data_IF_435002002852
#
_entry.id   IF_435002002852
#
_cell.length_a   1.000
_cell.length_b   1.000
_cell.length_c   1.000
_cell.angle_alpha   90.00
_cell.angle_beta   90.00
_cell.angle_gamma   90.00
#
_symmetry.space_group_name_H-M   'P 1'
#
loop_
_entity.id
_entity.type
_entity.pdbx_description
1 polymer ?
#
# COMPACT_ATOMS: atom_id res chain seq x y z
N UNK A 1 -34.22 -12.32 0.86
CA UNK A 1 -33.02 -11.15 0.27
C UNK A 1 -32.69 -9.93 1.62
N UNK A 2 -31.36 -10.27 1.58
CA UNK A 2 -31.24 -9.40 2.60
C UNK A 2 -30.73 -8.14 1.87
N UNK A 3 -31.25 -6.90 2.52
CA UNK A 3 -31.18 -5.46 1.73
C UNK A 3 -30.49 -5.25 2.47
N UNK A 4 -28.71 -5.41 1.80
CA UNK A 4 -27.64 -4.60 2.75
C UNK A 4 -27.70 -3.47 2.33
N UNK A 5 -27.83 -2.53 3.74
CA UNK A 5 -27.89 -1.12 3.48
C UNK A 5 -26.68 -0.12 2.94
N UNK A 6 -26.66 0.71 2.24
CA UNK A 6 -25.57 1.50 2.01
C UNK A 6 -24.26 1.78 2.68
N UNK A 7 -24.96 1.83 3.88
CA UNK A 7 -23.80 2.36 4.74
C UNK A 7 -22.95 0.68 5.23
N UNK A 8 -23.78 -0.50 5.61
CA UNK A 8 -22.79 -1.45 5.68
C UNK A 8 -21.65 -2.27 4.55
N UNK A 9 -22.32 -1.83 2.84
CA UNK A 9 -20.98 -1.79 1.59
C UNK A 9 -20.06 -1.28 1.97
N UNK A 10 -20.37 -0.17 2.46
CA UNK A 10 -18.95 0.96 2.53
C UNK A 10 -18.15 0.94 3.51
N UNK A 11 -18.89 0.03 4.45
CA UNK A 11 -18.11 -0.69 5.58
C UNK A 11 -17.30 -1.94 5.12
N UNK A 12 -17.87 -2.65 4.61
CA UNK A 12 -17.35 -3.90 4.14
C UNK A 12 -16.28 -3.37 3.31
N UNK A 13 -16.51 -2.64 1.82
CA UNK A 13 -15.57 -1.99 1.05
C UNK A 13 -14.17 -1.06 1.67
N UNK A 14 -14.46 -0.91 2.93
CA UNK A 14 -13.24 0.29 3.36
C UNK A 14 -12.40 -0.78 3.89
N UNK A 15 -13.12 -2.54 4.89
CA UNK A 15 -12.26 -3.03 5.62
C UNK A 15 -11.41 -3.81 4.51
N UNK A 16 -12.42 -4.55 3.38
CA UNK A 16 -11.44 -5.06 2.09
C UNK A 16 -10.18 -3.81 1.52
N UNK A 17 -10.40 -3.10 1.18
CA UNK A 17 -9.21 -2.12 1.04
C UNK A 17 -8.28 -2.12 2.15
N UNK A 18 -8.59 -2.13 3.65
CA UNK A 18 -7.85 -2.12 4.61
C UNK A 18 -6.88 -3.33 4.46
N UNK A 19 -7.10 -4.90 4.33
CA UNK A 19 -7.00 -5.85 4.61
C UNK A 19 -5.84 -5.84 3.30
N UNK A 20 -6.27 -5.31 1.47
CA UNK A 20 -5.36 -5.24 0.69
C UNK A 20 -4.06 -4.12 0.64
N UNK A 21 -4.51 -3.22 1.46
CA UNK A 21 -3.08 -2.48 2.04
C UNK A 21 -1.97 -3.07 2.40
N UNK A 22 -2.78 -3.70 3.57
CA UNK A 22 -1.83 -4.75 4.83
C UNK A 22 -1.11 -5.44 3.82
N UNK A 23 -1.86 -6.79 2.86
CA UNK A 23 -0.76 -7.35 2.28
C UNK A 23 -0.08 -7.09 1.09
N UNK A 24 -0.21 -5.88 0.67
CA UNK A 24 0.64 -4.92 0.17
C UNK A 24 2.39 -4.45 0.77
N UNK A 25 1.49 -4.44 2.32
CA UNK A 25 2.74 -3.31 3.32
C UNK A 25 4.00 -4.93 3.20
N UNK A 26 3.14 -5.90 3.59
CA UNK A 26 3.70 -7.09 3.90
C UNK A 26 4.09 -7.69 2.67
N UNK A 27 4.11 -7.59 1.21
CA UNK A 27 4.63 -7.65 -0.05
C UNK A 27 5.85 -7.36 -0.15
N UNK A 28 5.75 -5.25 0.18
CA UNK A 28 6.49 -4.65 -0.32
C UNK A 28 8.04 -5.05 0.73
N UNK A 29 7.78 -5.29 2.21
CA UNK A 29 8.70 -6.00 2.58
C UNK A 29 9.42 -7.06 2.83
N UNK A 30 8.88 -8.02 2.33
CA UNK A 30 9.38 -9.18 1.54
C UNK A 30 10.37 -8.71 0.36
N UNK A 31 9.76 -7.99 -0.36
CA UNK A 31 10.67 -7.69 -1.32
C UNK A 31 12.02 -6.86 -1.34
N UNK A 32 11.90 -6.17 -0.20
CA UNK A 32 13.12 -5.51 0.45
C UNK A 32 14.17 -6.30 0.91
N UNK A 33 13.31 -7.22 2.01
CA UNK A 33 14.36 -8.63 2.24
C UNK A 33 14.94 -9.28 1.14
N UNK A 34 14.46 -9.23 0.08
CA UNK A 34 15.06 -10.19 -0.79
C UNK A 34 16.42 -9.27 -1.89
N UNK A 35 15.84 -8.12 -2.17
CA UNK A 35 16.91 -7.22 -2.41
C UNK A 35 18.53 -6.78 -1.11
N UNK A 36 17.99 -6.53 -0.51
CA UNK A 36 18.96 -7.05 0.92
C UNK A 36 20.07 -8.18 0.68
N UNK A 37 19.53 -9.19 0.25
CA UNK A 37 19.99 -10.57 0.13
C UNK A 37 21.14 -10.46 -1.09
N UNK A 38 20.71 -10.09 -2.28
CA UNK A 38 21.32 -9.57 -3.37
C UNK A 38 22.38 -8.52 -3.33
N UNK A 39 22.10 -7.83 -2.43
CA UNK A 39 23.14 -6.49 -2.03
C UNK A 39 24.40 -7.23 -0.94
N UNK A 40 23.79 -8.52 -1.00
CA UNK A 40 24.98 -9.02 -0.13
C UNK A 40 25.68 -9.89 -0.66
N UNK A 41 25.31 -10.33 -1.68
CA UNK A 41 25.35 -11.59 -2.37
C UNK A 41 27.11 -11.33 -3.33
N UNK A 42 27.72 -9.68 -3.05
CA UNK A 42 28.44 -9.51 -3.86
C UNK A 42 27.97 -8.90 -5.14
N UNK A 43 26.92 -8.40 -5.41
CA UNK A 43 26.15 -7.90 -6.97
C UNK A 43 27.37 -6.76 -7.38
N UNK A 44 27.00 -7.19 -8.65
CA UNK A 44 28.07 -6.14 -9.71
C UNK A 44 27.85 -4.69 -9.47
N UNK A 45 28.32 -3.44 -9.62
CA UNK A 45 28.38 -2.42 -9.54
C UNK A 45 26.61 -2.07 -10.56
N UNK A 46 26.46 -2.26 -11.41
CA UNK A 46 25.30 -2.20 -12.10
C UNK A 46 24.07 -2.89 -11.44
N UNK A 47 24.46 -4.28 -11.31
CA UNK A 47 22.93 -4.60 -9.99
C UNK A 47 22.70 -3.52 -9.12
N UNK A 48 24.02 -3.21 -8.54
CA UNK A 48 23.49 -2.76 -6.87
C UNK A 48 23.13 -0.82 -7.26
N UNK A 49 23.22 -0.95 -8.39
CA UNK A 49 22.46 0.55 -8.84
C UNK A 49 20.74 0.02 -9.07
N UNK A 50 20.88 -0.99 -9.65
CA UNK A 50 19.48 -1.19 -9.96
C UNK A 50 17.99 -1.41 -8.34
N UNK A 51 19.34 -1.95 -7.22
CA UNK A 51 19.21 -2.61 -5.66
C UNK A 51 18.42 -0.69 -5.51
N UNK A 52 19.51 -0.10 -5.41
CA UNK A 52 19.17 1.35 -5.10
C UNK A 52 17.78 2.11 -6.07
N UNK A 53 17.45 1.69 -6.62
CA UNK A 53 16.26 2.06 -7.70
C UNK A 53 15.44 1.28 -7.00
N UNK A 54 15.01 0.41 -6.75
CA UNK A 54 14.20 -0.48 -6.17
C UNK A 54 14.11 -0.10 -4.91
N UNK A 55 15.01 0.12 -4.02
CA UNK A 55 14.98 0.34 -2.81
C UNK A 55 14.05 1.36 -2.40
N UNK A 56 14.71 2.35 -3.17
CA UNK A 56 13.91 3.81 -2.91
C UNK A 56 12.22 3.88 -3.54
N UNK A 57 12.05 2.96 -4.71
CA UNK A 57 10.47 2.79 -5.32
C UNK A 57 9.91 1.93 -4.44
N UNK A 58 10.18 1.20 -3.35
CA UNK A 58 9.40 0.54 -2.36
C UNK A 58 9.55 1.25 -1.08
N UNK A 59 10.36 1.99 -0.88
CA UNK A 59 10.11 2.60 0.64
C UNK A 59 9.20 3.77 0.55
N UNK A 60 9.01 4.56 -1.17
CA UNK A 60 7.66 5.17 -1.46
C UNK A 60 7.00 4.33 -0.99
N UNK A 61 6.57 3.38 -2.24
CA UNK A 61 5.45 2.45 -1.91
C UNK A 61 4.99 2.05 -0.47
N UNK A 62 5.87 2.10 0.37
CA UNK A 62 5.75 1.55 1.80
C UNK A 62 4.80 2.51 2.39
N UNK A 63 5.60 4.29 2.91
CA UNK A 63 4.82 5.01 3.06
C UNK A 63 3.72 5.34 2.38
N UNK A 64 3.12 5.14 1.50
CA UNK A 64 1.76 6.01 0.59
C UNK A 64 1.10 4.35 1.33
N UNK A 65 1.30 3.15 1.86
CA UNK A 65 0.86 2.05 2.16
C UNK A 65 0.53 2.61 3.23
N UNK A 66 1.38 3.06 4.06
CA UNK A 66 1.08 3.50 5.76
C UNK A 66 0.24 4.28 5.63
N UNK A 67 -0.23 5.23 4.88
CA UNK A 67 -0.71 6.53 4.79
C UNK A 67 -1.83 6.20 4.64
N UNK A 68 -2.18 5.11 3.45
CA UNK A 68 -3.34 4.71 3.26
C UNK A 68 -4.21 3.81 4.15
N UNK A 69 -3.60 2.79 4.44
CA UNK A 69 -3.97 2.16 6.03
C UNK A 69 -4.79 3.27 7.06
N UNK A 70 -4.17 4.39 7.20
CA UNK A 70 -4.38 5.16 8.46
C UNK A 70 -5.72 6.04 7.91
N UNK A 71 -5.45 6.39 6.63
CA UNK A 71 -6.75 6.86 5.86
C UNK A 71 -8.27 6.30 5.87
N UNK A 72 -7.83 5.08 5.42
CA UNK A 72 -8.96 3.90 5.52
C UNK A 72 -9.79 3.52 7.12
N UNK A 73 -8.48 3.52 7.92
CA UNK A 73 -9.25 3.40 9.33
C UNK A 73 -10.07 4.89 9.60
N UNK A 74 -9.62 6.13 9.39
CA UNK A 74 -10.10 7.01 9.71
C UNK A 74 -11.82 7.51 9.15
N UNK A 75 -11.54 6.69 7.69
CA UNK A 75 -13.00 6.61 7.13
C UNK A 75 -13.83 5.68 7.79
N UNK A 76 -13.64 4.58 8.31
CA UNK A 76 -14.60 3.70 8.64
C UNK A 76 -15.05 4.10 9.63
N UNK A 77 -14.06 4.67 10.47
CA UNK A 77 -14.92 5.16 11.83
C UNK A 77 -15.41 6.45 11.60
N UNK A 78 -15.74 7.47 10.60
CA UNK A 78 -16.60 8.21 11.00
C UNK A 78 -18.04 7.56 9.78
N UNK A 79 -17.85 6.63 9.01
CA UNK A 79 -19.07 5.89 8.80
C UNK A 79 -19.71 5.06 9.57
N UNK A 80 -18.62 4.70 10.36
CA UNK A 80 -19.42 4.27 11.74
C UNK A 80 -20.06 5.17 12.65
N UNK A 81 -20.05 6.64 12.57
CA UNK A 81 -20.84 7.20 13.51
C UNK A 81 -19.80 7.43 14.80
N UNK A 82 -18.68 6.77 14.29
CA UNK A 82 -18.05 6.33 16.25
C UNK A 82 -16.90 7.72 16.06
N UNK A 83 -17.31 8.80 17.42
CA UNK A 83 -16.34 9.45 17.90
C UNK A 83 -14.95 9.14 17.45
N UNK A 84 -14.71 10.08 16.62
CA UNK A 84 -13.65 9.86 15.53
C UNK A 84 -12.14 11.47 16.64
N UNK A 85 -11.52 10.23 17.46
CA UNK A 85 -10.91 10.49 19.03
C UNK A 85 -9.59 11.14 18.96
N UNK A 86 -9.18 11.20 17.43
CA UNK A 86 -7.88 12.33 17.70
C UNK A 86 -7.70 12.33 16.32
N UNK A 87 -8.38 13.57 15.90
CA UNK A 87 -8.02 14.30 14.29
C UNK A 87 -6.91 15.04 14.36
N UNK A 88 -5.63 14.80 14.27
CA UNK A 88 -4.34 15.80 14.40
C UNK A 88 -4.30 16.51 13.22
N UNK A 89 -4.18 17.93 14.17
CA UNK A 89 -4.62 19.39 13.21
C UNK A 89 -4.52 19.59 12.10
N UNK A 90 -3.82 19.07 11.03
CA UNK A 90 -3.37 19.85 9.85
C UNK A 90 -4.08 18.86 8.11
N UNK A 91 -4.70 17.98 8.36
CA UNK A 91 -5.19 16.80 7.35
C UNK A 91 -6.65 16.73 7.31
N UNK A 92 -7.63 17.49 6.88
CA UNK A 92 -9.26 17.10 6.66
C UNK A 92 -9.14 15.27 6.20
N UNK A 93 -10.44 14.42 6.61
CA UNK A 93 -10.53 13.00 6.45
C UNK A 93 -10.54 13.15 5.35
N UNK A 94 -10.02 12.44 4.53
CA UNK A 94 -10.59 11.82 2.54
C UNK A 94 -11.75 11.21 2.94
N UNK A 95 -13.05 11.49 1.83
CA UNK A 95 -13.96 11.09 1.74
C UNK A 95 -13.93 9.91 1.00
N UNK A 96 -14.82 8.46 1.45
CA UNK A 96 -15.17 7.68 0.67
C UNK A 96 -14.29 7.67 -1.25
N UNK A 97 -15.15 8.48 -1.90
CA UNK A 97 -14.43 9.01 -3.49
C UNK A 97 -13.36 8.80 -3.15
N UNK A 98 -12.42 10.05 -2.66
CA UNK A 98 -11.14 10.46 -2.40
C UNK A 98 -10.37 9.02 -2.13
N UNK A 99 -11.24 8.19 -1.22
CA UNK A 99 -10.41 6.95 -0.69
C UNK A 99 -10.19 6.24 -1.63
N UNK A 100 -11.23 6.13 -2.54
CA UNK A 100 -11.53 4.89 -3.89
C UNK A 100 -10.61 5.43 -4.96
N UNK A 101 -10.26 6.69 -5.63
CA UNK A 101 -9.77 7.13 -6.19
C UNK A 101 -8.41 6.62 -5.69
N UNK A 102 -7.79 6.74 -4.63
CA UNK A 102 -6.41 6.67 -4.14
C UNK A 102 -6.23 5.10 -4.38
N UNK A 103 -7.35 4.38 -4.26
CA UNK A 103 -6.82 3.06 -3.92
C UNK A 103 -6.66 2.27 -5.35
N UNK A 104 -7.25 2.97 -6.61
CA UNK A 104 -6.88 2.99 -8.24
C UNK A 104 -5.37 2.93 -8.27
N UNK A 105 -5.50 4.08 -8.42
CA UNK A 105 -4.13 4.77 -8.77
C UNK A 105 -2.84 3.75 -7.70
N UNK A 106 -2.97 3.57 -6.03
CA UNK A 106 -2.30 2.67 -5.32
C UNK A 106 -1.93 1.55 -6.03
N UNK A 107 -3.13 1.13 -5.89
CA UNK A 107 -3.49 -0.29 -6.89
C UNK A 107 -2.03 -0.57 -8.38
N UNK A 108 -2.39 0.62 -9.22
CA UNK A 108 -1.65 0.55 -10.59
C UNK A 108 -0.21 1.13 -10.07
N UNK A 109 -0.16 1.57 -9.17
CA UNK A 109 1.69 2.07 -9.28
C UNK A 109 2.20 0.67 -8.41
N UNK A 110 1.68 -0.08 -7.20
CA UNK A 110 1.91 -1.32 -6.80
C UNK A 110 2.28 -2.24 -8.02
N UNK A 111 1.27 -2.63 -8.64
CA UNK A 111 1.08 -3.94 -10.04
C UNK A 111 2.00 -3.22 -10.91
N UNK A 112 2.69 -2.19 -11.33
CA UNK A 112 3.58 -2.02 -12.49
C UNK A 112 4.90 -2.12 -11.14
N UNK A 113 5.00 -1.48 -10.05
CA UNK A 113 6.70 -1.95 -9.69
C UNK A 113 6.43 -3.21 -8.84
N UNK A 114 5.63 -4.02 -8.53
CA UNK A 114 6.10 -5.74 -8.62
C UNK A 114 5.96 -6.31 -10.05
N UNK A 115 5.38 -5.79 -10.93
CA UNK A 115 5.97 -6.26 -12.66
C UNK A 115 7.35 -6.17 -12.60
N UNK A 116 7.96 -4.74 -12.86
CA UNK A 116 9.21 -4.46 -12.63
C UNK A 116 9.99 -5.40 -11.66
N UNK A 117 9.77 -5.33 -10.62
CA UNK A 117 10.51 -6.10 -9.89
C UNK A 117 10.82 -7.49 -9.92
N UNK A 118 9.54 -8.35 -10.96
CA UNK A 118 9.20 -9.31 -11.07
C UNK A 118 10.15 -9.90 -12.43
N UNK A 119 10.53 -8.67 -12.93
CA UNK A 119 11.65 -8.48 -14.29
C UNK A 119 13.19 -8.71 -14.07
N UNK A 120 13.11 -7.94 -12.55
CA UNK A 120 14.82 -7.89 -12.55
C UNK A 120 15.17 -9.22 -11.42
N UNK A 121 14.33 -9.77 -10.61
CA UNK A 121 14.53 -10.72 -10.02
C UNK A 121 15.66 -12.33 -10.83
N UNK A 122 14.45 -12.57 -12.04
CA UNK A 122 14.81 -13.92 -12.53
C UNK A 122 16.25 -14.07 -13.13
N UNK A 123 16.97 -12.67 -13.35
CA UNK A 123 18.13 -12.79 -14.05
C UNK A 123 19.45 -12.66 -13.23
N UNK A 124 18.72 -13.16 -12.01
CA UNK A 124 20.15 -13.66 -10.68
C UNK A 124 20.36 -14.66 -10.46
N UNK A 125 20.11 -15.65 -11.09
CA UNK A 125 20.22 -17.14 -10.88
C UNK A 125 20.99 -18.14 -12.29
#
# INVERSE_FOLDING_TARGET
MEITTPTEELHQQLNSWKEEVNEVRTEVKMMRERLEQIALSKASRDVMTQVEHFENRLLRQREVADEMHHDIKQCAKRVANAPVTVVHDDRPIDDFQTIQHRMEIFRKLYMSLKEDFNQFIPYEV
#
